data_IF_141387351564
#
_entry.id   IF_141387351564
#
_cell.length_a   1.000
_cell.length_b   1.000
_cell.length_c   1.000
_cell.angle_alpha   90.00
_cell.angle_beta   90.00
_cell.angle_gamma   90.00
#
_symmetry.space_group_name_H-M   'P 1'
#
loop_
_entity.id
_entity.type
_entity.pdbx_description
1 polymer ?
#
# COMPACT_ATOMS: atom_id res chain seq x y z
N UNK A 1 6.00 24.74 -12.58
CA UNK A 1 7.07 24.11 -11.61
C UNK A 1 5.85 23.40 -10.74
N UNK A 2 5.46 22.07 -10.95
CA UNK A 2 5.28 21.44 -10.03
C UNK A 2 4.85 20.06 -10.25
N UNK A 3 5.63 18.75 -10.48
CA UNK A 3 5.54 17.46 -10.70
C UNK A 3 4.77 17.06 -9.38
N UNK A 4 3.65 16.43 -9.88
CA UNK A 4 2.55 16.05 -8.89
C UNK A 4 3.17 14.63 -8.17
N UNK A 5 3.91 14.70 -7.28
CA UNK A 5 4.25 12.76 -7.00
C UNK A 5 3.16 12.69 -6.17
N UNK A 6 2.65 11.51 -6.17
CA UNK A 6 1.67 10.84 -5.71
C UNK A 6 2.59 9.82 -4.20
N UNK A 7 2.03 10.03 -3.40
CA UNK A 7 2.47 9.33 -1.94
C UNK A 7 2.10 7.90 -2.11
N UNK A 8 2.62 6.75 -1.80
CA UNK A 8 2.40 5.39 -1.71
C UNK A 8 1.49 5.34 -0.34
N UNK A 9 0.43 4.83 0.18
CA UNK A 9 -0.01 4.90 1.30
C UNK A 9 0.36 3.61 2.00
N UNK A 10 1.21 2.90 1.94
CA UNK A 10 2.01 1.88 2.08
C UNK A 10 3.65 2.38 2.41
N UNK A 11 4.37 2.39 2.17
CA UNK A 11 5.70 2.89 2.57
C UNK A 11 5.77 5.27 2.50
N UNK A 12 5.13 5.08 1.78
CA UNK A 12 4.90 7.17 1.82
C UNK A 12 6.09 7.57 0.77
N UNK A 13 6.22 6.44 -0.45
CA UNK A 13 7.50 7.00 -1.29
C UNK A 13 6.90 7.62 -2.62
N UNK A 14 7.10 8.63 -2.70
CA UNK A 14 6.53 9.76 -3.78
C UNK A 14 6.91 8.99 -5.26
N UNK A 15 6.09 8.48 -5.46
CA UNK A 15 6.35 7.41 -6.92
C UNK A 15 5.41 8.51 -8.33
N UNK A 16 5.78 8.18 -9.07
CA UNK A 16 5.81 8.61 -10.75
C UNK A 16 4.90 7.55 -11.58
N UNK A 17 3.84 7.97 -12.23
CA UNK A 17 3.29 6.56 -12.73
C UNK A 17 1.68 7.17 -12.88
N UNK A 18 1.03 6.19 -14.02
CA UNK A 18 -0.19 6.12 -14.24
C UNK A 18 -1.41 7.20 -13.49
N UNK A 19 -2.50 7.91 -14.09
CA UNK A 19 -3.68 8.26 -12.99
C UNK A 19 -4.44 7.71 -12.13
N UNK A 20 -4.14 6.42 -12.61
CA UNK A 20 -4.70 5.84 -11.75
C UNK A 20 -3.58 4.64 -10.06
N UNK A 21 -2.55 5.05 -10.68
CA UNK A 21 -1.54 4.06 -9.89
C UNK A 21 -1.76 4.62 -8.49
N UNK A 22 -1.82 3.84 -7.55
CA UNK A 22 -2.47 3.68 -6.13
C UNK A 22 -1.32 3.55 -5.35
N UNK A 23 0.11 2.86 -5.69
CA UNK A 23 0.88 2.26 -5.55
C UNK A 23 1.89 2.48 -5.87
N UNK A 24 3.13 2.71 -4.79
CA UNK A 24 4.21 2.55 -5.87
C UNK A 24 5.04 1.43 -6.94
N UNK A 25 4.55 0.15 -6.27
CA UNK A 25 5.13 -0.99 -6.46
C UNK A 25 4.38 -2.32 -6.21
N UNK A 26 4.08 -3.05 -7.14
CA UNK A 26 3.80 -4.21 -6.72
C UNK A 26 3.31 -4.61 -5.34
N UNK A 27 4.81 -4.62 -4.75
CA UNK A 27 5.14 -4.95 -3.49
C UNK A 27 4.45 -4.32 -2.69
N UNK A 28 3.86 -2.65 -2.11
CA UNK A 28 3.64 -2.42 -1.23
C UNK A 28 2.21 -2.46 -2.27
N UNK A 29 1.59 -2.92 -3.17
CA UNK A 29 0.00 -3.21 -2.67
C UNK A 29 -0.34 -4.61 -2.07
N UNK A 30 1.02 -5.59 -2.49
CA UNK A 30 0.60 -6.90 -1.18
C UNK A 30 0.83 -6.70 -0.52
N UNK A 31 1.52 -6.05 0.44
CA UNK A 31 2.41 -5.53 1.93
C UNK A 31 0.70 -5.16 2.24
N UNK A 32 0.10 -3.89 1.50
CA UNK A 32 -1.23 -3.08 2.09
C UNK A 32 -2.10 -4.32 2.18
N UNK A 33 -2.37 -5.42 1.17
CA UNK A 33 -3.84 -6.27 1.13
C UNK A 33 -3.07 -7.30 2.65
N UNK A 34 -2.03 -7.40 2.54
CA UNK A 34 -1.52 -8.75 3.67
C UNK A 34 -1.87 -7.59 4.85
N UNK A 35 -1.18 -6.85 5.36
CA UNK A 35 -1.56 -5.71 6.51
C UNK A 35 -3.10 -5.99 6.59
N UNK A 36 -3.95 -5.34 5.53
CA UNK A 36 -5.31 -5.49 5.85
C UNK A 36 -5.89 -7.09 6.20
N UNK A 37 -5.74 -8.06 5.36
CA UNK A 37 -6.10 -9.31 5.57
C UNK A 37 -5.34 -9.74 6.81
N UNK A 38 -4.51 -8.99 7.42
CA UNK A 38 -3.48 -9.72 8.90
C UNK A 38 -4.30 -9.20 10.44
N UNK A 39 -4.58 -7.87 10.08
CA UNK A 39 -5.58 -6.99 10.85
C UNK A 39 -7.03 -8.00 11.29
N UNK A 40 -7.17 -8.20 9.67
CA UNK A 40 -8.66 -9.35 9.91
C UNK A 40 -8.58 -10.67 10.34
N UNK A 41 -6.98 -11.23 10.17
CA UNK A 41 -6.73 -12.65 11.13
C UNK A 41 -6.57 -12.28 12.34
N UNK A 42 -6.74 -11.50 13.64
CA UNK A 42 -6.36 -11.66 14.84
C UNK A 42 -7.14 -12.33 15.06
N UNK A 43 -8.50 -12.50 14.94
CA UNK A 43 -9.23 -13.38 15.54
C UNK A 43 -9.41 -14.51 15.86
N UNK A 44 -7.93 -15.61 15.87
CA UNK A 44 -7.49 -16.73 15.57
C UNK A 44 -6.11 -17.02 16.62
N UNK A 45 -5.96 -16.46 17.82
CA UNK A 45 -5.30 -16.63 18.75
C UNK A 45 -5.85 -17.71 20.07
N UNK A 46 -6.86 -18.91 19.54
CA UNK A 46 -6.64 -19.24 20.86
C UNK A 46 -6.82 -20.62 20.85
N UNK A 47 -5.71 -21.28 20.75
CA UNK A 47 -5.14 -23.02 20.92
C UNK A 47 -4.19 -22.71 22.65
#
# INVERSE_FOLDING_TARGET
>A
MKAATKKCPECGESYLGRVDKKFCSDQCRNTYNNRHNADGTNQVRNI
#
